data_IF_611812891199
#
_entry.id   IF_611812891199
#
_cell.length_a   1.000
_cell.length_b   1.000
_cell.length_c   1.000
_cell.angle_alpha   90.00
_cell.angle_beta   90.00
_cell.angle_gamma   90.00
#
_symmetry.space_group_name_H-M   'P 1'
#
loop_
_entity.id
_entity.type
_entity.pdbx_description
1 polymer ?
#
# COMPACT_ATOMS: atom_id res chain seq x y z
N UNK A 1 11.85 -4.07 -14.31
CA UNK A 1 10.51 -3.47 -13.67
C UNK A 1 9.64 -4.34 -12.57
N UNK A 2 9.75 -4.41 -11.63
CA UNK A 2 9.21 -5.24 -10.69
C UNK A 2 7.53 -4.86 -10.95
N UNK A 3 6.58 -5.69 -11.05
CA UNK A 3 4.93 -5.53 -11.07
C UNK A 3 4.73 -6.63 -9.80
N UNK A 4 4.23 -6.22 -9.04
CA UNK A 4 3.26 -6.44 -7.98
C UNK A 4 1.79 -6.89 -7.89
N UNK A 5 0.87 -7.84 -7.66
CA UNK A 5 -0.18 -8.10 -7.72
C UNK A 5 -0.95 -7.93 -6.59
N UNK A 6 -2.00 -7.20 -6.35
CA UNK A 6 -3.41 -7.54 -5.36
C UNK A 6 -3.95 -8.79 -5.25
N UNK A 7 -4.99 -8.39 -4.26
CA UNK A 7 -6.00 -9.59 -3.75
C UNK A 7 -6.94 -9.36 -4.84
N UNK A 8 -7.36 -8.80 -5.52
CA UNK A 8 -8.16 -8.88 -7.11
C UNK A 8 -7.18 -9.13 -8.52
N UNK A 9 -5.86 -9.73 -8.09
CA UNK A 9 -5.40 -10.00 -9.33
C UNK A 9 -5.29 -8.82 -10.23
N UNK A 10 -4.85 -7.73 -9.47
CA UNK A 10 -4.09 -6.73 -10.52
C UNK A 10 -2.47 -6.27 -10.91
N UNK A 11 -2.60 -6.09 -11.38
CA UNK A 11 -1.08 -5.77 -11.75
C UNK A 11 -0.63 -4.73 -11.21
N UNK A 12 0.40 -4.51 -10.62
CA UNK A 12 0.51 -2.92 -9.92
C UNK A 12 1.97 -2.70 -10.22
N UNK A 13 2.36 -1.60 -11.34
CA UNK A 13 4.12 -1.01 -11.52
C UNK A 13 4.67 -0.50 -9.97
N UNK A 14 5.50 -0.98 -9.50
CA UNK A 14 6.42 -0.39 -8.76
C UNK A 14 8.10 -0.34 -9.25
N UNK A 15 8.47 0.81 -9.32
CA UNK A 15 9.80 1.17 -9.94
C UNK A 15 10.36 1.28 -8.77
N UNK A 16 11.97 1.33 -9.35
CA UNK A 16 12.79 1.50 -8.06
C UNK A 16 13.46 2.88 -7.75
N UNK A 17 12.49 3.97 -8.95
CA UNK A 17 12.48 5.40 -8.64
C UNK A 17 11.25 5.61 -6.96
N UNK A 18 10.35 4.78 -7.92
CA UNK A 18 8.63 5.16 -6.90
C UNK A 18 9.65 4.76 -5.08
N UNK A 19 10.30 3.26 -5.32
CA UNK A 19 10.74 2.75 -3.57
C UNK A 19 12.05 3.81 -3.07
N UNK A 20 12.46 4.07 -3.22
CA UNK A 20 13.40 5.26 -3.04
C UNK A 20 12.47 6.81 -2.41
N UNK A 21 11.46 7.28 -3.73
CA UNK A 21 11.04 8.54 -3.13
C UNK A 21 10.19 7.76 -1.78
N UNK A 22 9.39 6.65 -2.00
CA UNK A 22 8.82 5.90 -0.51
C UNK A 22 10.06 5.88 0.76
N UNK A 23 10.88 5.01 1.00
CA UNK A 23 11.77 5.38 1.46
C UNK A 23 12.83 6.63 1.96
N UNK A 24 12.47 7.85 1.24
CA UNK A 24 12.78 9.37 1.43
C UNK A 24 11.63 9.45 2.30
N UNK A 25 10.62 9.60 1.43
CA UNK A 25 9.51 10.04 2.63
C UNK A 25 9.44 9.71 3.96
N UNK A 26 9.51 8.22 4.08
CA UNK A 26 9.39 7.38 4.65
C UNK A 26 10.27 6.50 5.40
N UNK A 27 11.37 7.09 5.98
CA UNK A 27 12.28 6.30 6.44
C UNK A 27 12.19 4.54 7.18
N UNK A 28 11.46 4.83 7.98
CA UNK A 28 10.44 3.16 8.24
C UNK A 28 9.94 1.93 7.70
N UNK A 29 9.88 2.80 5.63
CA UNK A 29 9.81 1.94 5.13
C UNK A 29 10.59 0.87 4.55
N UNK A 30 12.32 1.19 4.57
CA UNK A 30 13.01 0.84 4.36
C UNK A 30 13.25 -0.72 3.91
N UNK A 31 14.05 -1.61 3.42
CA UNK A 31 13.71 -3.03 3.55
C UNK A 31 12.28 -3.65 3.85
N UNK A 32 10.96 -2.77 4.20
CA UNK A 32 10.24 -3.54 4.33
C UNK A 32 9.09 -3.70 2.63
N UNK A 33 10.00 -3.81 1.61
CA UNK A 33 9.39 -4.26 0.54
C UNK A 33 7.94 -5.82 0.50
N UNK A 34 8.51 -7.01 1.10
CA UNK A 34 8.04 -8.14 1.43
C UNK A 34 6.53 -8.10 2.04
N UNK A 35 6.52 -6.64 3.13
CA UNK A 35 5.50 -6.57 4.30
C UNK A 35 4.29 -5.70 3.10
N UNK A 36 5.04 -4.57 2.46
CA UNK A 36 4.33 -4.25 1.00
C UNK A 36 3.47 -5.43 0.03
N UNK A 37 4.10 -6.23 -0.17
CA UNK A 37 3.51 -7.40 -1.08
C UNK A 37 2.60 -8.03 -0.36
N UNK A 38 2.77 -8.79 0.90
CA UNK A 38 2.07 -9.34 1.49
C UNK A 38 0.76 -8.59 2.08
N UNK A 39 0.91 -7.19 2.62
CA UNK A 39 -0.71 -6.06 2.24
C UNK A 39 -1.07 -6.13 0.97
N UNK A 40 -0.34 -6.43 -0.21
CA UNK A 40 -1.26 -5.81 -1.37
C UNK A 40 -2.43 -7.50 -1.77
N UNK A 41 -1.22 -8.60 -1.28
CA UNK A 41 -2.21 -9.98 -1.41
C UNK A 41 -2.99 -10.52 -0.51
N UNK A 42 -2.64 -10.12 0.48
CA UNK A 42 -3.65 -10.61 1.80
C UNK A 42 -3.96 -9.76 3.03
N UNK A 43 -4.27 -8.05 2.13
CA UNK A 43 -5.19 -7.30 3.19
C UNK A 43 -6.21 -7.63 4.00
N UNK A 44 -6.12 -7.00 4.73
CA UNK A 44 -7.36 -7.24 5.64
C UNK A 44 -8.04 -6.18 5.57
N UNK A 45 -8.42 -5.34 4.90
CA UNK A 45 -8.77 -3.94 4.44
C UNK A 45 -8.61 -3.51 3.33
N UNK A 46 -9.11 -3.10 2.13
CA UNK A 46 -8.98 -2.24 1.16
C UNK A 46 -10.22 -1.10 0.98
N UNK A 47 -10.11 0.33 1.41
CA UNK A 47 -10.77 0.97 1.16
C UNK A 47 -10.66 2.36 -0.18
N UNK A 48 -11.24 2.67 -0.80
CA UNK A 48 -11.38 4.06 -1.71
C UNK A 48 -11.23 4.86 -0.92
N UNK A 49 -10.62 5.61 -1.56
CA UNK A 49 -10.10 7.49 -0.92
C UNK A 49 -11.26 7.73 -1.14
N UNK A 50 -11.94 9.03 0.09
CA UNK A 50 -13.30 10.05 -0.37
C UNK A 50 -12.86 11.18 -1.16
N UNK A 51 -11.68 11.30 -1.39
CA UNK A 51 -11.10 12.39 -2.32
C UNK A 51 -10.78 11.69 -3.96
N UNK A 52 -10.82 10.68 -3.97
CA UNK A 52 -10.13 10.58 -5.19
C UNK A 52 -10.06 8.89 -5.75
N UNK A 53 -11.57 8.80 -6.57
CA UNK A 53 -12.14 7.45 -6.59
C UNK A 53 -11.56 6.77 -7.29
N UNK A 54 -10.20 6.74 -7.34
CA UNK A 54 -9.12 6.17 -8.38
C UNK A 54 -7.51 5.66 -7.64
N UNK A 55 -7.91 6.32 -6.41
CA UNK A 55 -7.03 5.94 -5.27
C UNK A 55 -7.67 4.60 -4.07
N UNK A 56 -6.59 3.55 -3.91
CA UNK A 56 -7.27 2.72 -3.34
C UNK A 56 -6.18 2.62 -1.85
N UNK A 57 -6.43 2.26 -0.64
CA UNK A 57 -5.72 2.23 0.37
C UNK A 57 -5.83 0.54 0.98
N UNK A 58 -4.57 -0.08 1.05
CA UNK A 58 -4.70 -1.54 1.47
C UNK A 58 -4.29 -1.63 2.72
N UNK A 59 -4.41 -2.16 3.97
CA UNK A 59 -4.57 -1.77 5.21
C UNK A 59 -3.87 -3.69 5.36
N UNK A 60 -3.29 -3.56 6.12
CA UNK A 60 -2.77 -4.84 6.92
C UNK A 60 -2.23 -4.98 8.29
N UNK A 61 -2.35 -5.61 9.54
CA UNK A 61 -1.82 -4.85 10.92
C UNK A 61 -0.76 -6.28 10.66
N UNK A 62 0.52 -5.38 11.58
CA UNK A 62 1.96 -6.11 11.58
C UNK A 62 1.83 -6.24 12.90
N UNK A 63 2.56 -7.42 13.13
CA UNK A 63 3.29 -7.23 14.89
C UNK A 63 4.46 -6.90 14.38
N UNK A 64 5.54 -6.79 15.47
CA UNK A 64 6.99 -6.29 15.87
C UNK A 64 7.44 -5.81 14.40
N UNK A 65 6.94 -4.41 14.00
CA UNK A 65 7.00 -3.65 12.98
C UNK A 65 8.67 -2.51 13.72
N UNK A 66 9.67 -1.72 13.55
CA UNK A 66 10.13 -0.76 14.02
C UNK A 66 10.04 -0.20 14.45
N UNK A 67 8.38 0.20 14.13
CA UNK A 67 7.54 0.97 14.87
C UNK A 67 6.52 0.79 15.72
N UNK A 68 6.90 -0.53 15.93
CA UNK A 68 5.81 -1.18 17.07
C UNK A 68 4.79 -2.13 16.46
N UNK A 69 3.68 -2.24 17.16
CA UNK A 69 2.63 -2.96 16.33
C UNK A 69 1.57 -1.85 15.43
N UNK A 70 1.97 -1.67 14.29
CA UNK A 70 1.06 -0.88 13.32
C UNK A 70 0.51 -1.63 12.32
N UNK A 71 -0.62 -0.81 11.74
CA UNK A 71 -1.24 -0.81 10.61
C UNK A 71 -0.08 -0.58 8.89
N UNK A 72 0.48 -1.12 8.46
CA UNK A 72 1.14 -0.87 7.32
C UNK A 72 0.05 -0.26 6.17
N UNK A 73 -0.18 0.91 5.49
CA UNK A 73 -1.23 1.25 4.42
C UNK A 73 -0.34 1.31 3.01
N UNK A 74 -0.43 0.49 2.34
CA UNK A 74 -0.28 0.81 1.25
C UNK A 74 -1.16 1.67 -0.10
N UNK A 75 -0.77 2.24 -0.45
CA UNK A 75 -1.82 3.56 -1.24
C UNK A 75 -1.54 3.31 -3.04
N UNK A 76 -2.37 2.61 -3.86
CA UNK A 76 -2.00 2.65 -5.18
C UNK A 76 -3.26 3.63 -5.67
N UNK A 77 -2.65 3.87 -7.05
CA UNK A 77 -3.94 4.97 -8.14
C UNK A 77 -3.76 3.93 -9.37
N UNK A 78 -5.12 4.46 -9.84
CA UNK A 78 -5.42 4.13 -11.28
C UNK A 78 -5.24 4.63 -12.17
N UNK A 79 -3.96 4.54 -12.57
CA UNK A 79 -3.66 5.60 -13.94
C UNK A 79 -4.26 5.64 -15.37
N UNK A 80 -4.03 6.20 -15.98
CA UNK A 80 -4.62 5.83 -17.36
C UNK A 80 -4.32 4.62 -18.10
N UNK A 81 -3.16 4.13 -17.86
CA UNK A 81 -2.98 2.99 -18.67
C UNK A 81 -2.63 2.05 -17.70
N UNK A 82 -2.48 2.36 -16.20
CA UNK A 82 -1.73 1.10 -15.56
C UNK A 82 -2.04 1.38 -14.02
N UNK A 83 -2.36 0.65 -13.04
CA UNK A 83 -2.16 0.81 -11.72
C UNK A 83 -0.12 0.42 -11.03
N UNK A 84 0.00 1.69 -10.46
CA UNK A 84 0.78 1.81 -9.60
C UNK A 84 0.72 2.35 -8.19
N UNK A 85 1.83 1.89 -7.10
CA UNK A 85 2.12 2.23 -5.94
C UNK A 85 2.36 4.17 -5.99
N UNK A 86 2.01 4.21 -5.16
CA UNK A 86 1.94 6.08 -4.42
C UNK A 86 2.61 5.99 -3.58
N UNK A 87 2.39 5.45 -2.39
CA UNK A 87 3.44 5.47 -1.16
C UNK A 87 2.76 4.19 0.02
N UNK A 88 3.56 4.30 0.44
CA UNK A 88 3.42 3.22 1.50
C UNK A 88 4.20 3.77 2.77
N UNK A 89 3.22 3.17 3.77
CA UNK A 89 3.39 3.91 5.51
C UNK A 89 2.87 3.35 6.50
N UNK A 90 3.72 3.07 8.25
CA UNK A 90 2.64 2.40 9.09
C UNK A 90 2.16 3.60 9.52
N UNK A 91 1.04 3.03 10.15
CA UNK A 91 -0.17 4.00 10.51
C UNK A 91 -0.55 3.61 11.87
N UNK A 92 -1.53 4.18 12.96
CA UNK A 92 -2.20 3.82 13.82
C UNK A 92 -3.73 3.50 13.66
N UNK A 93 -4.02 4.01 12.25
CA UNK A 93 -5.42 3.96 12.01
C UNK A 93 -5.65 3.73 10.52
N UNK A 94 -6.67 3.29 10.47
CA UNK A 94 -7.41 2.90 9.18
C UNK A 94 -8.25 4.29 8.49
N UNK A 95 -7.92 4.85 7.95
CA UNK A 95 -8.59 5.87 7.17
C UNK A 95 -9.54 5.87 6.65
N UNK A 96 -11.10 6.24 7.05
CA UNK A 96 -12.67 5.96 6.14
C UNK A 96 -12.65 6.55 4.92
N UNK A 97 -13.53 5.97 4.12
CA UNK A 97 -14.26 5.56 3.16
C UNK A 97 -14.48 4.41 2.95
N UNK A 98 -15.12 4.17 1.36
CA UNK A 98 -15.66 2.92 1.20
C UNK A 98 -14.95 1.68 1.13
N UNK A 99 -15.61 0.90 2.14
CA UNK A 99 -14.94 -0.43 2.04
C UNK A 99 -15.13 -1.21 0.78
N UNK A 100 -14.07 -1.66 0.24
CA UNK A 100 -13.93 -2.28 -1.09
C UNK A 100 -14.02 -3.52 -0.92
N UNK A 101 -12.89 -4.32 0.10
CA UNK A 101 -12.87 -5.47 0.98
C UNK A 101 -12.29 -5.20 2.18
N UNK A 102 -12.96 -6.32 3.26
CA UNK A 102 -12.90 -6.75 4.29
C UNK A 102 -13.99 -7.05 4.88
#
# INVERSE_FOLDING_TARGET
MNQLEDVFKRKIRFTEERRKHIEGDHPEMSGQEERIVECLLFPEQVRQSRTDSRVELFYKYFTDTLVGNKYLCVVIKNGVDDLFLVTAYFTDKVKEGNVLYG
#
